data_IF_311020404896
#
_entry.id   IF_311020404896
#
_cell.length_a   1.000
_cell.length_b   1.000
_cell.length_c   1.000
_cell.angle_alpha   90.00
_cell.angle_beta   90.00
_cell.angle_gamma   90.00
#
_symmetry.space_group_name_H-M   'P 1'
#
loop_
_entity.id
_entity.type
_entity.pdbx_description
1 polymer ?
#
# COMPACT_ATOMS: atom_id res chain seq x y z
N UNK A 1 -5.85 10.94 6.75
CA UNK A 1 -5.37 10.36 5.80
C UNK A 1 -5.48 10.95 4.60
N UNK A 2 -4.12 11.63 4.28
CA UNK A 2 -3.56 12.40 2.34
C UNK A 2 -3.34 11.59 1.46
N UNK A 3 -3.39 11.33 0.75
CA UNK A 3 -2.43 10.97 -0.75
C UNK A 3 -0.81 11.24 -0.26
N UNK A 4 -1.03 12.45 0.07
CA UNK A 4 1.07 12.45 0.42
C UNK A 4 1.34 11.42 1.30
N UNK A 5 0.58 11.42 2.47
CA UNK A 5 1.03 10.40 3.37
C UNK A 5 1.54 9.13 2.70
N UNK A 6 0.55 8.62 1.87
CA UNK A 6 0.21 7.39 1.23
C UNK A 6 1.46 7.24 0.11
N UNK A 7 1.74 8.09 -0.38
CA UNK A 7 2.86 8.05 -1.32
C UNK A 7 4.13 8.00 -1.09
N UNK A 8 4.39 8.83 -0.11
CA UNK A 8 5.46 8.63 0.71
C UNK A 8 6.28 7.56 1.37
N UNK A 9 4.84 6.47 1.10
CA UNK A 9 5.50 5.34 2.34
C UNK A 9 5.31 4.01 0.59
N UNK A 10 5.77 4.50 0.00
CA UNK A 10 6.07 4.11 -1.92
C UNK A 10 6.22 2.36 -1.47
N UNK A 11 7.71 2.22 -0.39
CA UNK A 11 8.03 1.42 -0.51
C UNK A 11 6.89 -0.11 -0.16
N UNK A 12 6.61 0.61 0.74
CA UNK A 12 4.79 -0.54 1.56
C UNK A 12 4.17 -0.86 0.24
N UNK A 13 3.99 0.22 -0.73
CA UNK A 13 3.01 0.07 -1.49
C UNK A 13 3.24 -1.08 -2.75
N UNK A 14 4.70 -1.00 -3.07
CA UNK A 14 5.43 -1.65 -3.73
C UNK A 14 5.14 -3.32 -3.62
N UNK A 15 5.80 -3.16 -1.91
CA UNK A 15 5.88 -4.67 -1.40
C UNK A 15 4.45 -5.47 -1.26
N UNK A 16 3.72 -4.46 -0.61
CA UNK A 16 1.99 -5.03 -0.91
C UNK A 16 1.11 -5.08 -2.40
N UNK A 17 1.74 -4.69 -2.81
CA UNK A 17 0.88 -4.49 -4.51
C UNK A 17 1.77 -6.34 -5.10
N UNK A 18 3.06 -6.56 -4.51
CA UNK A 18 3.80 -7.75 -4.67
C UNK A 18 3.05 -8.99 -4.25
N UNK A 19 2.84 -8.60 -3.18
CA UNK A 19 2.59 -9.53 -2.18
C UNK A 19 1.28 -10.26 -2.47
N UNK A 20 0.53 -9.34 -2.51
CA UNK A 20 -1.14 -9.36 -2.77
C UNK A 20 -1.33 -9.52 -4.15
N UNK A 21 -0.76 -9.06 -5.40
CA UNK A 21 -1.71 -9.49 -6.69
C UNK A 21 -0.32 -9.89 -7.58
N UNK A 22 0.93 -9.94 -7.28
CA UNK A 22 1.83 -10.52 -7.79
C UNK A 22 2.13 -9.44 -8.69
N UNK A 23 2.01 -7.91 -8.58
CA UNK A 23 2.50 -6.98 -9.03
C UNK A 23 4.10 -6.58 -8.77
N UNK A 24 5.05 -6.35 -9.07
CA UNK A 24 6.07 -6.39 -9.30
C UNK A 24 6.28 -5.21 -10.00
N UNK A 25 6.30 -3.86 -9.45
CA UNK A 25 6.93 -2.27 -10.33
C UNK A 25 8.00 -1.96 -10.78
N UNK A 26 8.97 -2.92 -10.44
CA UNK A 26 10.29 -2.82 -11.02
C UNK A 26 10.61 -3.63 -12.11
N UNK A 27 9.61 -4.45 -12.44
CA UNK A 27 9.51 -5.01 -13.51
C UNK A 27 9.12 -3.95 -14.53
N UNK A 28 10.46 -3.63 -15.55
CA UNK A 28 10.20 -3.04 -16.87
C UNK A 28 9.31 -3.08 -17.61
N UNK A 29 8.19 -1.96 -17.61
CA UNK A 29 7.15 -1.63 -18.36
C UNK A 29 5.48 -1.44 -17.85
N UNK A 30 5.43 -1.88 -15.81
CA UNK A 30 4.55 -2.58 -15.18
C UNK A 30 3.61 -1.19 -15.46
N UNK A 31 4.09 0.18 -15.65
CA UNK A 31 3.27 1.16 -15.33
C UNK A 31 3.36 1.92 -16.99
N UNK A 32 3.62 1.71 -17.82
CA UNK A 32 3.75 1.89 -19.12
C UNK A 32 1.80 1.90 -19.69
N UNK A 33 1.91 0.56 -19.47
CA UNK A 33 1.21 -0.03 -20.13
C UNK A 33 -0.38 0.16 -19.82
N UNK A 34 -0.45 0.82 -18.45
CA UNK A 34 -1.46 1.42 -17.40
C UNK A 34 -2.15 2.11 -17.36
N UNK A 35 -3.07 2.60 -17.08
CA UNK A 35 -3.62 4.02 -16.35
C UNK A 35 -3.35 3.69 -14.81
N UNK A 36 -3.36 5.16 -14.57
CA UNK A 36 -2.73 5.67 -13.43
C UNK A 36 -4.30 4.95 -12.16
N UNK A 37 -5.60 5.16 -12.69
CA UNK A 37 -6.86 4.62 -12.82
C UNK A 37 -7.16 3.31 -12.10
N UNK A 38 -6.05 2.48 -12.68
CA UNK A 38 -5.60 0.88 -12.65
C UNK A 38 -4.52 0.37 -11.12
N UNK A 39 -3.64 1.60 -11.27
CA UNK A 39 -2.98 1.57 -10.27
C UNK A 39 -3.62 2.10 -8.75
N UNK A 40 -4.23 3.46 -9.12
CA UNK A 40 -5.06 4.01 -7.68
C UNK A 40 -6.36 2.85 -7.05
N UNK A 41 -6.70 2.03 -8.04
CA UNK A 41 -7.83 1.14 -7.57
C UNK A 41 -7.06 0.01 -6.55
N UNK A 42 -6.06 -0.71 -7.36
CA UNK A 42 -5.58 -1.44 -6.32
C UNK A 42 -4.95 -0.78 -5.14
N UNK A 43 -3.78 0.54 -5.27
CA UNK A 43 -3.71 1.12 -4.09
C UNK A 43 -4.80 1.29 -2.72
N UNK A 44 -6.12 1.85 -3.75
CA UNK A 44 -7.05 1.82 -2.60
C UNK A 44 -7.55 0.43 -2.31
N UNK A 45 -7.48 -0.82 -2.85
CA UNK A 45 -8.07 -2.25 -2.78
C UNK A 45 -7.43 -2.71 -1.10
N UNK A 46 -5.60 -2.45 -1.16
CA UNK A 46 -4.78 -2.44 -0.01
C UNK A 46 -5.27 -1.56 1.17
N UNK A 47 -5.65 -0.72 1.00
CA UNK A 47 -6.18 -0.14 2.23
C UNK A 47 -7.17 -0.72 3.34
N UNK A 48 -7.89 -1.34 1.90
CA UNK A 48 -9.31 -2.09 2.74
C UNK A 48 -8.93 -3.83 3.32
N UNK A 49 -7.41 -4.55 2.89
CA UNK A 49 -7.26 -5.51 3.01
C UNK A 49 -5.94 -5.05 4.42
N UNK A 50 -5.84 -6.15 5.19
CA UNK A 50 -4.63 -6.57 6.13
C UNK A 50 -3.47 -6.23 5.54
N UNK A 51 -2.96 -4.99 5.28
CA UNK A 51 -1.63 -5.01 4.05
C UNK A 51 -0.91 -4.01 5.44
N UNK A 52 0.35 -3.88 4.69
CA UNK A 52 1.44 -3.25 5.40
C UNK A 52 0.99 -1.97 5.81
N UNK A 53 0.83 -1.13 4.47
CA UNK A 53 0.47 -0.24 4.13
C UNK A 53 -0.72 0.57 5.10
N UNK A 54 -1.91 -0.11 4.97
CA UNK A 54 -3.25 0.04 5.79
C UNK A 54 -2.82 0.29 7.04
N UNK A 55 -1.78 -0.52 7.82
CA UNK A 55 -1.13 -0.15 9.40
C UNK A 55 -0.43 0.70 9.43
N UNK A 56 0.31 1.07 8.63
CA UNK A 56 1.04 1.90 8.29
C UNK A 56 0.45 3.54 8.86
N UNK A 57 -0.60 3.13 7.86
CA UNK A 57 -1.90 4.60 8.44
C UNK A 57 -2.77 4.51 8.94
N UNK A 58 -2.86 3.41 9.72
CA UNK A 58 -3.33 3.08 10.92
C UNK A 58 -3.24 2.47 11.75
N UNK A 59 -2.43 3.46 12.59
CA UNK A 59 -1.30 3.03 13.61
C UNK A 59 -2.43 2.76 14.98
N UNK A 60 -3.43 2.37 14.93
CA UNK A 60 -4.45 1.77 15.57
C UNK A 60 -3.87 1.62 17.16
N UNK A 61 -3.76 2.63 18.17
CA UNK A 61 -3.50 2.67 19.01
C UNK A 61 -2.19 1.06 19.96
N UNK A 62 -1.50 1.91 19.68
CA UNK A 62 0.16 1.38 20.05
C UNK A 62 0.20 2.31 21.54
N UNK A 63 -0.47 2.60 22.07
CA UNK A 63 -0.55 2.89 23.36
C UNK A 63 -0.18 1.80 24.17
N UNK A 64 0.26 2.35 25.51
CA UNK A 64 1.64 1.07 26.38
C UNK A 64 0.44 0.16 27.16
N UNK A 65 -0.67 0.05 26.51
CA UNK A 65 -1.74 -0.72 27.63
C UNK A 65 -1.85 -2.34 26.75
N UNK A 66 -1.22 -2.70 25.58
CA UNK A 66 -1.73 -3.84 24.93
C UNK A 66 -0.34 -4.96 24.53
N UNK A 67 0.66 -4.14 25.63
CA UNK A 67 1.84 -5.79 25.44
C UNK A 67 1.12 -5.79 26.96
N UNK A 68 1.09 -7.34 27.44
CA UNK A 68 0.90 -8.05 28.43
C UNK A 68 1.68 -8.11 29.67
#
# INVERSE_FOLDING_TARGET
MSWLDLLTRWDLIEADLHQTYGIDLDRSGALRDRSWRWLRTRIAGLLVCDSRIARALDPGDDGPGRRR
#
